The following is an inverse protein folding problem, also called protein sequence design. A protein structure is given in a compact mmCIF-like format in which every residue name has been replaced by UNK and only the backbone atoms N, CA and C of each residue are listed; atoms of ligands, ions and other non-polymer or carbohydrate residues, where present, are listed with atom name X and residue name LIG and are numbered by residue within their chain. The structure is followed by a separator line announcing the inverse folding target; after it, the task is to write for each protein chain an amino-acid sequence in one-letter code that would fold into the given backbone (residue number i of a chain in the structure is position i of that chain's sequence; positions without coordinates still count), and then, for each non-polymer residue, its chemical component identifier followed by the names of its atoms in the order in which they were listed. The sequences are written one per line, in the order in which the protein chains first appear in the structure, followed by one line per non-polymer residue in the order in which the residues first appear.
data_IF_774544671687
#
_entry.id   IF_774544671687
#
_cell.length_a   1.000
_cell.length_b   1.000
_cell.length_c   1.000
_cell.angle_alpha   90.00
_cell.angle_beta   90.00
_cell.angle_gamma   90.00
#
_symmetry.space_group_name_H-M   'P 1'
#
loop_
_entity.id
_entity.type
_entity.pdbx_description
1 polymer ?
#
# COMPACT_ATOMS: atom_id res chain seq x y z
N UNK A 1 15.13 -12.44 -15.88
CA UNK A 1 14.97 -12.55 -14.27
C UNK A 1 16.31 -12.17 -13.60
N UNK A 2 16.64 -10.96 -12.74
CA UNK A 2 17.88 -10.74 -11.83
C UNK A 2 17.99 -12.27 -11.08
N UNK A 3 19.08 -12.48 -11.00
CA UNK A 3 19.55 -13.26 -9.90
C UNK A 3 19.21 -13.16 -8.47
N UNK A 4 18.82 -14.00 -8.11
CA UNK A 4 17.90 -13.58 -6.13
C UNK A 4 19.14 -14.14 -5.51
N UNK A 5 19.78 -12.73 -4.98
CA UNK A 5 21.12 -12.75 -4.19
C UNK A 5 21.11 -13.79 -2.46
N UNK A 6 21.78 -13.94 -2.26
CA UNK A 6 22.27 -15.03 -1.34
C UNK A 6 21.60 -13.95 0.09
N UNK A 7 21.03 -14.97 1.09
CA UNK A 7 20.03 -14.29 1.81
C UNK A 7 21.50 -14.17 3.29
N UNK A 8 21.00 -13.20 4.46
CA UNK A 8 21.79 -13.57 5.58
C UNK A 8 22.19 -15.13 5.95
N UNK A 9 23.21 -15.87 6.01
CA UNK A 9 22.92 -17.30 6.52
C UNK A 9 22.63 -17.32 7.80
N UNK A 10 22.26 -16.22 8.72
CA UNK A 10 21.91 -16.85 9.75
C UNK A 10 20.11 -16.69 10.26
N UNK A 11 19.75 -16.00 9.04
CA UNK A 11 18.70 -15.93 8.86
C UNK A 11 17.74 -16.68 8.04
N UNK A 12 17.04 -17.87 8.52
CA UNK A 12 16.64 -19.18 7.79
C UNK A 12 15.00 -19.03 8.15
N UNK A 13 14.06 -19.05 6.97
CA UNK A 13 12.47 -18.31 7.50
C UNK A 13 11.53 -19.70 7.94
N UNK A 14 11.29 -19.83 9.09
CA UNK A 14 10.61 -21.56 9.09
C UNK A 14 9.47 -21.51 8.23
N UNK A 15 8.80 -20.74 7.25
CA UNK A 15 7.88 -21.14 5.88
C UNK A 15 8.78 -19.97 5.16
N UNK A 16 8.14 -20.28 4.05
CA UNK A 16 8.29 -19.87 2.82
C UNK A 16 6.58 -20.10 1.72
N UNK A 17 5.97 -18.78 1.54
CA UNK A 17 4.69 -18.84 1.04
C UNK A 17 5.00 -18.22 -0.45
N UNK A 18 3.57 -18.66 -1.17
CA UNK A 18 3.65 -18.04 -2.97
C UNK A 18 2.54 -17.08 -3.43
N UNK A 19 1.60 -17.87 -1.68
CA UNK A 19 0.23 -16.91 -1.78
C UNK A 19 -0.30 -16.09 -0.50
N UNK A 20 -0.71 -15.31 -0.67
CA UNK A 20 -1.31 -14.69 0.55
C UNK A 20 -2.25 -15.79 1.28
N UNK A 21 -2.73 -16.26 0.53
CA UNK A 21 -4.00 -16.78 1.36
C UNK A 21 -3.59 -18.12 2.21
N UNK A 22 -2.48 -18.50 1.94
CA UNK A 22 -1.95 -19.46 2.20
C UNK A 22 -0.90 -19.36 3.88
N UNK A 23 -1.25 -17.87 3.93
CA UNK A 23 -0.42 -17.73 5.27
C UNK A 23 -1.34 -18.57 6.93
N UNK A 24 -0.41 -18.78 8.12
CA UNK A 24 -0.97 -19.00 9.11
C UNK A 24 -0.64 -18.69 10.24
N UNK A 25 -1.22 -18.25 11.33
CA UNK A 25 -0.88 -17.08 11.79
C UNK A 25 -0.01 -17.85 13.64
N UNK A 26 -0.52 -19.13 13.69
CA UNK A 26 -0.40 -20.35 14.78
C UNK A 26 1.27 -19.92 15.36
N UNK A 27 2.01 -21.04 14.92
CA UNK A 27 3.41 -21.03 15.81
C UNK A 27 4.11 -19.89 15.10
N UNK A 28 4.36 -19.00 13.75
CA UNK A 28 4.79 -18.52 13.08
C UNK A 28 6.07 -17.79 13.89
N UNK A 29 6.87 -17.22 13.30
CA UNK A 29 8.05 -15.92 13.80
C UNK A 29 8.66 -16.01 12.95
N UNK A 30 9.08 -16.36 11.93
CA UNK A 30 9.74 -15.93 10.92
C UNK A 30 9.15 -16.51 9.39
N UNK A 31 8.96 -15.73 8.24
CA UNK A 31 8.53 -16.39 7.21
C UNK A 31 9.35 -15.69 5.60
N UNK A 32 9.38 -15.99 4.55
CA UNK A 32 8.90 -15.62 3.53
C UNK A 32 7.84 -15.48 2.97
N UNK A 33 6.63 -14.34 2.01
CA UNK A 33 5.91 -14.70 0.61
C UNK A 33 6.68 -13.50 0.19
N UNK A 34 6.55 -14.78 -1.46
CA UNK A 34 7.00 -13.67 -2.70
C UNK A 34 5.35 -13.84 -3.61
N UNK A 35 5.62 -12.58 -3.86
CA UNK A 35 4.45 -11.40 -4.20
C UNK A 35 4.56 -10.94 -5.59
N UNK A 36 3.82 -11.38 -7.11
CA UNK A 36 4.87 -11.60 -8.04
C UNK A 36 6.19 -11.70 -7.91
N UNK A 37 6.88 -10.28 -8.32
CA UNK A 37 8.70 -10.60 -8.09
C UNK A 37 9.07 -9.98 -6.88
N UNK A 38 8.66 -9.83 -5.85
CA UNK A 38 8.89 -9.86 -5.06
C UNK A 38 9.44 -10.41 -3.48
N UNK A 39 10.08 -10.41 -3.06
CA UNK A 39 10.27 -11.03 -1.77
C UNK A 39 10.12 -10.19 -0.55
N UNK A 40 8.89 -10.64 0.19
CA UNK A 40 8.96 -10.11 1.64
C UNK A 40 9.34 -11.09 2.53
N UNK A 41 10.35 -10.76 3.20
CA UNK A 41 10.88 -11.41 4.85
C UNK A 41 10.46 -10.79 5.72
N UNK A 42 9.39 -11.36 6.28
CA UNK A 42 8.69 -11.08 7.82
C UNK A 42 8.93 -12.03 8.84
N UNK A 43 8.70 -10.93 10.08
CA UNK A 43 9.01 -11.74 11.41
C UNK A 43 7.54 -11.31 12.49
N UNK A 44 6.55 -12.10 12.75
CA UNK A 44 5.52 -11.78 13.40
C UNK A 44 5.64 -12.57 14.88
N UNK A 45 5.26 -11.62 15.96
CA UNK A 45 5.48 -11.28 17.36
C UNK A 45 3.85 -11.46 17.83
N UNK A 46 3.38 -13.04 18.51
CA UNK A 46 1.86 -12.65 18.66
C UNK A 46 1.80 -12.14 20.36
N UNK A 47 0.96 -11.46 20.86
CA UNK A 47 1.04 -11.14 22.19
C UNK A 47 -0.56 -11.37 22.74
N UNK A 48 -0.64 -11.90 23.63
CA UNK A 48 -1.62 -12.37 24.30
C UNK A 48 -2.68 -11.28 24.57
N UNK A 49 -3.62 -11.47 24.40
CA UNK A 49 -4.95 -10.42 24.72
C UNK A 49 -4.78 -8.95 24.46
N UNK A 50 -3.74 -8.75 23.19
CA UNK A 50 -3.47 -8.21 22.19
C UNK A 50 -4.77 -7.83 21.27
N UNK A 51 -5.38 -6.36 21.25
CA UNK A 51 -6.62 -5.81 20.21
C UNK A 51 -5.89 -5.09 18.76
N UNK A 52 -5.06 -5.34 18.70
CA UNK A 52 -4.26 -4.60 17.43
C UNK A 52 -2.84 -5.48 17.43
N UNK A 53 -2.90 -4.83 16.23
CA UNK A 53 -1.48 -5.40 15.31
C UNK A 53 -0.92 -4.49 14.60
N UNK A 54 0.80 -3.56 15.52
CA UNK A 54 1.52 -2.97 14.66
C UNK A 54 2.56 -3.62 13.57
N UNK A 55 2.93 -2.72 12.53
CA UNK A 55 3.27 -3.52 11.35
C UNK A 55 4.74 -2.14 11.06
N UNK A 56 6.01 -3.18 12.02
CA UNK A 56 6.75 -2.44 11.94
C UNK A 56 7.90 -2.38 10.51
N UNK A 57 8.05 -1.24 9.70
CA UNK A 57 8.95 -1.54 8.43
C UNK A 57 10.72 -1.16 8.79
N UNK A 58 11.08 -1.59 7.78
CA UNK A 58 12.60 -1.47 7.88
C UNK A 58 12.95 -1.68 6.69
N UNK A 59 13.35 -0.42 6.31
CA UNK A 59 14.11 0.02 4.77
C UNK A 59 15.32 0.41 4.62
N UNK A 60 16.41 0.12 6.04
CA UNK A 60 17.59 0.16 5.73
C UNK A 60 18.55 -0.09 6.49
N UNK A 61 19.48 -0.81 5.61
CA UNK A 61 20.67 -1.68 5.66
C UNK A 61 21.70 -1.06 6.92
N UNK A 62 21.94 0.24 7.26
CA UNK A 62 22.66 0.95 7.71
C UNK A 62 24.54 1.08 7.10
N UNK A 63 25.10 1.76 7.50
CA UNK A 63 26.52 1.48 6.68
C UNK A 63 27.19 0.71 6.86
N UNK A 64 26.76 -0.26 7.91
CA UNK A 64 27.44 -1.60 7.56
C UNK A 64 26.95 -2.51 6.56
N UNK A 65 26.08 -2.30 5.81
CA UNK A 65 25.34 -3.22 4.89
C UNK A 65 24.76 -4.84 5.79
N UNK A 66 24.42 -4.10 6.79
CA UNK A 66 23.54 -5.25 7.79
C UNK A 66 23.36 -6.47 6.76
N UNK A 67 23.11 -7.55 6.67
CA UNK A 67 22.89 -8.83 5.64
C UNK A 67 21.35 -8.73 4.98
N UNK A 68 20.76 -8.64 4.74
CA UNK A 68 19.23 -9.00 4.17
C UNK A 68 18.43 -10.19 4.97
N UNK A 69 17.35 -10.37 5.69
CA UNK A 69 16.51 -9.19 5.79
C UNK A 69 17.02 -8.55 6.92
N UNK A 70 16.58 -7.10 7.28
CA UNK A 70 16.76 -6.10 8.14
C UNK A 70 15.62 -6.31 8.85
N UNK A 71 15.39 -6.13 9.92
CA UNK A 71 13.61 -6.10 10.59
C UNK A 71 13.93 -4.56 11.96
N UNK A 72 12.89 -4.29 12.23
CA UNK A 72 13.11 -2.79 12.99
C UNK A 72 13.22 -3.44 14.76
N UNK A 73 13.69 -4.05 15.66
CA UNK A 73 14.37 -5.44 16.33
C UNK A 73 14.14 -4.29 17.81
N UNK A 74 13.83 -2.87 17.77
CA UNK A 74 13.90 -2.19 19.29
C UNK A 74 12.61 -1.97 19.97
N UNK A 75 11.90 -3.03 19.63
CA UNK A 75 10.39 -2.94 20.10
C UNK A 75 10.13 -4.41 20.18
N UNK A 76 9.09 -4.20 21.78
CA UNK A 76 8.54 -5.31 21.99
C UNK A 76 7.15 -5.36 22.00
N UNK A 77 6.38 -6.67 21.84
CA UNK A 77 4.87 -6.58 21.95
C UNK A 77 4.28 -6.37 23.49
N UNK A 78 5.22 -6.54 24.19
CA UNK A 78 5.04 -6.01 25.49
C UNK A 78 4.75 -4.36 25.84
N UNK A 79 6.21 -3.55 24.83
CA UNK A 79 5.93 -2.23 25.18
C UNK A 79 5.03 -1.78 24.05
N UNK A 80 4.69 -2.78 22.78
CA UNK A 80 3.91 -1.90 22.14
C UNK A 80 1.87 -2.20 22.61
N UNK A 81 2.24 -2.93 23.31
CA UNK A 81 0.95 -3.26 23.36
C UNK A 81 -0.02 -3.85 22.68
N UNK A 82 0.51 -4.61 21.45
CA UNK A 82 0.30 -5.07 20.86
C UNK A 82 0.86 -6.67 19.97
N UNK A 83 0.00 -7.09 18.98
CA UNK A 83 0.92 -8.41 17.98
C UNK A 83 1.84 -7.24 17.32
N UNK A 84 3.17 -7.50 16.86
CA UNK A 84 4.32 -6.92 15.96
C UNK A 84 3.96 -8.08 14.62
N UNK A 85 4.70 -7.30 13.56
CA UNK A 85 4.81 -7.93 12.78
C UNK A 85 5.97 -6.58 11.72
N UNK A 86 7.29 -7.44 11.54
CA UNK A 86 7.99 -6.67 11.15
C UNK A 86 7.97 -7.32 9.90
N UNK A 87 8.30 -6.33 8.61
CA UNK A 87 8.65 -6.56 7.45
C UNK A 87 9.92 -5.64 6.74
N UNK A 88 10.99 -6.49 6.15
CA UNK A 88 11.84 -6.17 5.66
C UNK A 88 11.41 -5.58 4.26
N UNK A 89 11.84 -4.29 3.75
CA UNK A 89 11.32 -3.49 2.45
C UNK A 89 11.85 -4.66 1.63
N UNK A 90 10.82 -5.56 0.20
CA UNK A 90 11.07 -6.28 -0.52
C UNK A 90 11.87 -5.52 -1.98
N UNK A 91 12.54 -4.20 -2.09
CA UNK A 91 12.77 -3.75 -2.64
C UNK A 91 14.55 -3.35 -2.50
N UNK A 92 14.93 -3.80 -1.13
CA UNK A 92 16.37 -4.12 -1.22
C UNK A 92 17.01 -5.38 -1.54
N UNK A 93 16.02 -6.48 -1.71
CA UNK A 93 16.76 -7.84 -2.45
C UNK A 93 16.62 -7.74 -4.13
N UNK A 94 17.07 -6.56 -4.77
CA UNK A 94 17.41 -6.39 -6.25
C UNK A 94 18.66 -5.77 -6.25
N UNK A 95 19.44 -5.04 -5.47
CA UNK A 95 20.63 -4.56 -5.31
C UNK A 95 21.48 -4.75 -4.00
N UNK A 96 22.30 -5.60 -4.40
CA UNK A 96 23.63 -5.66 -2.87
C UNK A 96 24.01 -4.63 -2.13
N UNK A 97 24.09 -3.71 -3.18
CA UNK A 97 24.67 -2.09 -2.75
C UNK A 97 23.49 -1.15 -2.68
N UNK A 98 22.57 -1.55 -2.44
CA UNK A 98 21.02 -0.96 -1.93
C UNK A 98 21.38 -0.74 -0.78
N UNK A 99 21.80 0.48 0.24
CA UNK A 99 21.57 0.29 1.41
C UNK A 99 20.65 1.19 2.16
N UNK A 100 19.18 1.58 1.02
CA UNK A 100 18.04 2.12 1.95
C UNK A 100 17.20 2.14 0.40
N UNK A 101 15.81 1.20 0.60
CA UNK A 101 14.22 1.66 0.25
C UNK A 101 13.15 2.28 0.56
N UNK A 102 12.42 2.34 -0.01
CA UNK A 102 11.39 3.14 0.38
C UNK A 102 9.65 2.23 0.26
N UNK A 103 10.19 0.81 0.35
CA UNK A 103 8.84 0.00 -0.15
C UNK A 103 8.46 0.66 -1.78
N UNK A 104 8.96 0.27 -2.31
CA UNK A 104 8.91 0.91 -3.57
C UNK A 104 8.70 -0.21 -4.64
N UNK A 105 8.86 -1.32 -4.57
CA UNK A 105 8.76 -2.73 -5.34
C UNK A 105 10.12 -2.66 -6.57
N UNK A 106 9.20 -3.17 -7.68
CA UNK A 106 9.30 -2.67 -8.93
C UNK A 106 8.57 -1.64 -9.54
N UNK A 107 8.94 -1.44 -11.39
CA UNK A 107 8.19 -0.86 -12.26
C UNK A 107 7.07 -1.77 -11.85
N UNK A 108 7.21 -2.83 -12.52
CA UNK A 108 5.47 -3.60 -12.47
C UNK A 108 4.49 -3.85 -10.82
N UNK A 109 5.59 -4.10 -10.14
CA UNK A 109 5.12 -4.98 -8.72
C UNK A 109 5.24 -3.61 -7.68
N UNK A 110 4.34 -3.26 -7.53
CA UNK A 110 3.98 -1.94 -6.02
C UNK A 110 4.25 -2.73 -5.17
N UNK A 111 5.18 -2.80 -3.66
CA UNK A 111 5.11 -2.82 -2.78
C UNK A 111 4.17 -2.92 -1.53
N UNK A 112 3.77 -2.02 -1.59
CA UNK A 112 2.57 -1.41 -0.85
C UNK A 112 1.50 -2.57 -0.80
N UNK A 113 1.11 -2.53 -2.01
CA UNK A 113 0.09 -3.17 -2.66
C UNK A 113 0.21 -4.92 -1.36
N UNK A 114 1.64 -5.86 -1.69
CA UNK A 114 2.17 -6.92 -1.43
C UNK A 114 2.12 -6.18 0.31
N UNK A 115 2.40 -5.61 0.84
CA UNK A 115 2.55 -5.57 2.27
C UNK A 115 0.85 -5.37 2.16
N UNK A 116 0.28 -4.62 2.05
CA UNK A 116 -0.71 -4.32 2.55
C UNK A 116 -1.84 -5.47 2.86
N UNK A 117 -2.11 -6.56 1.65
CA UNK A 117 -2.23 -8.07 1.36
C UNK A 117 -1.76 -9.06 2.66
N UNK A 118 -0.58 -9.04 3.02
CA UNK A 118 0.28 -10.00 4.11
C UNK A 118 -0.65 -9.28 5.31
N UNK A 119 -0.80 -8.09 5.80
CA UNK A 119 -1.03 -7.59 6.78
C UNK A 119 -2.41 -7.70 7.39
N UNK A 120 -3.43 -7.82 6.07
CA UNK A 120 -5.01 -7.64 6.01
C UNK A 120 -4.88 -9.17 6.17
N UNK A 121 -4.32 -10.21 5.57
CA UNK A 121 -4.40 -11.45 5.92
C UNK A 121 -3.70 -11.89 7.39
N UNK A 122 -2.74 -11.10 8.04
CA UNK A 122 -2.71 -11.37 9.18
C UNK A 122 -3.28 -10.73 10.57
N UNK A 123 -3.85 -9.95 10.30
CA UNK A 123 -4.94 -8.99 10.98
C UNK A 123 -6.46 -9.66 11.08
N UNK A 124 -7.05 -10.67 9.88
CA UNK A 124 -8.35 -11.09 9.60
C UNK A 124 -8.20 -12.60 10.48
N UNK A 125 -6.46 -13.15 10.37
CA UNK A 125 -5.97 -14.69 11.39
C UNK A 125 -6.35 -14.09 12.67
N UNK A 126 -5.72 -12.65 13.24
CA UNK A 126 -6.17 -12.32 14.77
C UNK A 126 -7.21 -11.92 14.69
N UNK A 127 -8.57 -11.69 13.80
CA UNK A 127 -10.14 -11.09 13.98
C UNK A 127 -9.79 -9.65 14.14
N UNK A 128 -9.05 -9.34 13.59
CA UNK A 128 -8.60 -7.65 14.10
C UNK A 128 -9.38 -7.14 12.48
N UNK A 129 -9.92 -5.98 12.64
CA UNK A 129 -10.34 -5.10 11.59
C UNK A 129 -9.17 -3.87 11.49
N UNK A 130 -9.71 -3.35 10.62
CA UNK A 130 -8.53 -2.22 9.55
C UNK A 130 -8.25 -0.91 10.86
N UNK A 131 -9.15 -0.71 11.78
CA UNK A 131 -9.14 0.47 12.68
C UNK A 131 -8.09 -0.17 13.98
N UNK A 132 -7.78 -1.92 13.97
CA UNK A 132 -6.38 -2.27 14.78
C UNK A 132 -5.04 -2.58 14.10
N UNK A 133 -4.91 -1.95 13.23
CA UNK A 133 -4.12 -1.88 12.23
C UNK A 133 -3.29 -0.46 12.29
N UNK A 134 -1.73 -0.42 13.31
CA UNK A 134 -0.89 0.69 13.09
C UNK A 134 0.39 0.50 12.16
N UNK A 135 0.96 0.93 11.17
CA UNK A 135 1.89 0.71 10.79
C UNK A 135 2.52 2.19 10.97
N UNK A 136 4.00 1.62 11.53
CA UNK A 136 4.98 2.03 12.00
C UNK A 136 6.35 2.13 11.54
N UNK A 137 7.05 3.26 10.96
CA UNK A 137 8.25 2.96 10.20
C UNK A 137 8.65 4.40 10.35
N UNK A 138 10.14 4.39 10.99
CA UNK A 138 11.06 5.97 10.54
C UNK A 138 11.92 5.63 8.98
N UNK A 139 11.98 7.01 8.88
CA UNK A 139 13.30 7.53 7.99
C UNK A 139 12.36 7.04 6.30
N UNK A 140 13.10 6.77 5.53
CA UNK A 140 12.63 5.86 4.63
C UNK A 140 11.89 5.21 4.28
N UNK A 141 11.30 4.29 5.37
CA UNK A 141 10.58 3.31 5.39
C UNK A 141 9.22 3.88 5.65
N UNK A 142 8.67 5.39 6.14
CA UNK A 142 8.08 6.10 6.67
C UNK A 142 7.16 6.39 5.09
N UNK A 143 7.41 6.39 4.14
CA UNK A 143 6.80 6.20 2.71
C UNK A 143 5.93 4.88 2.96
N UNK A 144 6.56 3.77 2.54
CA UNK A 144 6.19 2.57 2.79
C UNK A 144 4.42 2.57 3.56
N UNK A 145 5.08 3.23 5.18
CA UNK A 145 3.71 3.20 6.08
C UNK A 145 3.13 3.87 5.53
N UNK A 146 3.23 5.39 5.62
CA UNK A 146 1.86 6.26 4.59
C UNK A 146 1.11 5.53 3.64
N UNK A 147 1.52 5.44 2.45
CA UNK A 147 0.88 4.72 1.62
C UNK A 147 0.14 3.53 1.41
N UNK A 148 0.72 2.11 3.01
CA UNK A 148 -0.24 1.44 3.66
C UNK A 148 -1.35 1.84 4.10
N UNK A 149 -0.75 2.89 5.29
CA UNK A 149 -2.36 3.79 6.07
C UNK A 149 -3.37 4.35 5.07
N UNK A 150 -2.81 5.27 4.10
CA UNK A 150 -3.39 5.91 3.25
C UNK A 150 -4.55 4.78 2.27
N UNK A 151 -3.89 4.04 1.48
CA UNK A 151 -4.64 3.11 1.07
C UNK A 151 -5.60 2.03 1.46
N UNK A 152 -5.18 1.68 3.02
CA UNK A 152 -5.99 0.63 3.76
C UNK A 152 -6.95 1.87 4.63
N UNK A 153 -6.50 2.67 4.75
CA UNK A 153 -7.68 3.57 6.00
C UNK A 153 -7.10 2.92 7.34
N UNK A 154 -6.30 2.70 7.65
CA UNK A 154 -5.62 2.30 8.89
C UNK A 154 -4.86 3.58 9.41
N UNK A 155 -4.11 3.68 10.87
CA UNK A 155 -3.19 4.38 11.33
C UNK A 155 -1.70 4.40 10.88
N UNK A 156 -1.01 5.01 10.40
CA UNK A 156 0.38 5.56 9.83
C UNK A 156 1.10 6.56 11.01
N UNK A 157 1.89 5.52 11.62
CA UNK A 157 3.06 6.33 12.70
C UNK A 157 4.57 6.57 11.97
N UNK A 158 4.64 7.54 11.78
CA UNK A 158 5.64 7.70 10.82
C UNK A 158 6.86 8.90 11.19
N UNK A 159 8.20 8.38 11.69
CA UNK A 159 9.01 8.76 12.31
C UNK A 159 10.14 9.43 11.36
N UNK A 160 10.49 10.80 11.29
CA UNK A 160 11.62 11.44 10.86
C UNK A 160 11.12 10.90 9.10
N UNK A 161 9.98 11.66 8.62
CA UNK A 161 9.90 10.85 7.45
C UNK A 161 9.95 11.00 6.47
N UNK A 162 10.15 10.53 5.20
CA UNK A 162 10.81 10.73 4.21
C UNK A 162 9.33 10.65 3.49
N UNK A 163 8.76 11.75 2.80
CA UNK A 163 7.44 12.22 2.44
C UNK A 163 7.29 12.23 0.96
N UNK A 164 8.17 12.90 0.14
CA UNK A 164 8.59 13.08 -1.45
C UNK A 164 9.71 12.90 -1.88
N UNK A 165 9.96 11.86 -3.13
CA UNK A 165 10.73 11.28 -3.42
C UNK A 165 11.60 12.37 -4.31
N UNK A 166 10.61 13.57 -5.01
CA UNK A 166 11.50 14.82 -5.44
C UNK A 166 12.45 15.35 -4.62
N UNK A 167 12.01 15.52 -3.37
CA UNK A 167 13.28 16.04 -2.52
C UNK A 167 15.02 15.09 -2.62
N UNK A 168 14.34 13.82 -3.46
CA UNK A 168 15.78 13.06 -3.12
C UNK A 168 16.99 12.88 -4.02
N UNK A 169 16.60 13.15 -5.13
CA UNK A 169 17.36 13.52 -6.34
C UNK A 169 18.68 12.99 -6.50
N UNK A 170 19.53 13.51 -5.65
CA UNK A 170 20.91 13.58 -5.81
C UNK A 170 21.80 12.52 -5.03
N UNK A 171 20.59 12.00 -3.95
CA UNK A 171 21.60 10.81 -3.79
C UNK A 171 21.86 9.60 -4.70
N UNK A 172 22.69 8.96 -4.33
CA UNK A 172 22.72 7.28 -4.90
C UNK A 172 22.05 6.68 -5.00
N UNK A 173 21.08 6.43 -3.08
CA UNK A 173 19.87 5.53 -3.15
C UNK A 173 19.02 5.90 -4.41
N UNK A 174 18.54 7.01 -4.81
CA UNK A 174 17.15 7.58 -5.39
C UNK A 174 17.84 7.16 -6.72
N UNK A 175 18.68 6.95 -7.30
CA UNK A 175 19.68 6.83 -8.69
C UNK A 175 19.21 4.95 -8.83
N UNK A 176 19.84 4.20 -7.42
CA UNK A 176 19.88 2.75 -7.83
C UNK A 176 18.31 2.60 -7.86
N UNK A 177 17.43 3.19 -6.54
CA UNK A 177 15.97 2.64 -6.88
C UNK A 177 14.73 3.55 -8.35
N UNK A 178 15.52 4.42 -9.18
CA UNK A 178 15.20 4.80 -10.29
C UNK A 178 15.77 3.82 -11.61
N UNK A 179 16.99 2.89 -11.08
CA UNK A 179 17.49 2.46 -12.09
C UNK A 179 16.42 0.80 -11.93
N UNK A 180 16.32 0.54 -11.08
CA UNK A 180 15.17 -0.27 -10.32
C UNK A 180 14.24 -0.47 -11.46
N UNK A 181 13.40 1.02 -11.62
CA UNK A 181 12.26 0.64 -12.36
C UNK A 181 12.39 1.04 -13.52
N UNK A 182 13.31 1.38 -14.33
CA UNK A 182 14.19 1.39 -15.45
C UNK A 182 13.72 2.72 -15.69
N UNK A 183 13.98 3.80 -14.81
CA UNK A 183 14.17 5.34 -14.86
C UNK A 183 15.45 5.76 -14.67
N UNK A 184 15.57 7.17 -15.63
CA UNK A 184 16.86 7.71 -15.40
C UNK A 184 16.99 8.56 -14.44
N UNK A 185 15.94 8.94 -12.97
CA UNK A 185 16.22 9.66 -12.18
C UNK A 185 14.84 9.59 -11.30
N UNK A 186 15.31 10.00 -10.24
CA UNK A 186 14.22 10.22 -9.39
C UNK A 186 12.55 11.53 -9.22
N UNK A 187 12.95 11.91 -10.33
CA UNK A 187 12.24 13.09 -10.83
C UNK A 187 11.50 12.23 -12.01
N UNK A 188 11.92 11.52 -13.09
CA UNK A 188 10.92 10.56 -13.47
C UNK A 188 10.46 9.27 -12.94
N UNK A 189 11.16 8.59 -11.87
CA UNK A 189 10.48 7.98 -10.92
C UNK A 189 9.10 8.66 -10.20
N UNK A 190 9.40 9.40 -9.69
CA UNK A 190 8.03 10.29 -9.24
C UNK A 190 6.97 10.86 -10.31
N UNK A 191 7.26 11.18 -11.14
CA UNK A 191 6.26 11.77 -12.16
C UNK A 191 5.81 10.49 -12.76
N UNK A 192 6.43 9.45 -13.01
CA UNK A 192 6.08 8.12 -13.56
C UNK A 192 4.65 7.34 -12.71
N UNK A 193 5.53 7.21 -11.32
CA UNK A 193 4.60 6.67 -10.09
C UNK A 193 4.34 7.89 -8.52
N UNK A 194 3.94 9.17 -9.08
CA UNK A 194 3.54 9.85 -7.66
C UNK A 194 2.86 9.24 -6.59
N UNK A 195 1.24 8.29 -7.12
CA UNK A 195 0.71 7.38 -6.03
C UNK A 195 1.64 6.33 -5.35
N UNK A 196 3.01 6.20 -5.72
CA UNK A 196 3.78 5.40 -4.72
C UNK A 196 5.23 6.31 -4.04
N UNK A 197 5.23 7.69 -4.40
CA UNK A 197 6.53 8.20 -4.22
C UNK A 197 6.23 9.79 -3.86
N UNK A 198 5.35 9.94 -3.55
CA UNK A 198 4.95 11.35 -2.96
C UNK A 198 3.50 11.11 -1.77
N UNK A 199 3.69 11.36 -1.08
CA UNK A 199 2.60 11.04 0.19
C UNK A 199 1.56 11.95 0.42
N UNK A 200 1.98 13.21 -0.11
CA UNK A 200 0.80 14.48 -0.20
C UNK A 200 -0.11 14.15 -1.61
N UNK A 201 0.36 13.69 -2.61
CA UNK A 201 -0.50 12.89 -3.79
C UNK A 201 -1.51 11.95 -3.32
N UNK A 202 -0.72 10.95 -2.88
CA UNK A 202 -1.83 9.53 -2.55
C UNK A 202 -2.73 9.82 -1.54
N UNK A 203 -2.39 10.93 -0.62
CA UNK A 203 -3.19 11.80 0.39
C UNK A 203 -4.55 12.33 0.07
N UNK A 204 -3.99 13.79 -1.20
CA UNK A 204 -5.12 14.14 -1.82
C UNK A 204 -5.94 12.99 -2.43
N UNK A 205 -5.45 11.78 -3.16
CA UNK A 205 -6.29 11.03 -3.83
C UNK A 205 -7.37 10.55 -2.99
N UNK A 206 -7.13 9.93 -1.51
CA UNK A 206 -7.65 9.38 -1.08
C UNK A 206 -8.34 10.45 0.07
N UNK A 207 -8.02 11.17 -0.01
CA UNK A 207 -9.30 12.36 0.72
C UNK A 207 -10.77 12.53 -0.43
N UNK A 208 -10.01 12.90 -1.75
CA UNK A 208 -10.80 13.27 -2.83
C UNK A 208 -11.64 11.47 -2.68
N UNK A 209 -10.95 10.51 -2.55
CA UNK A 209 -11.50 9.01 -2.48
C UNK A 209 -12.37 8.99 -0.89
N UNK A 210 -12.93 10.20 -0.29
CA UNK A 210 -13.57 9.84 1.15
C UNK A 210 -12.65 9.11 2.06
N UNK A 211 -12.16 8.89 1.82
CA UNK A 211 -10.89 7.82 2.37
C UNK A 211 -10.10 8.41 3.67
N UNK A 212 -10.61 8.39 5.09
CA UNK A 212 -10.06 9.73 5.77
C UNK A 212 -8.89 8.63 6.56
N UNK A 213 -7.61 8.75 6.05
CA UNK A 213 -6.29 7.52 6.94
C UNK A 213 -5.96 8.42 8.15
N UNK A 214 -5.48 8.39 8.54
CA UNK A 214 -5.03 8.38 10.07
C UNK A 214 -3.47 8.64 9.99
N UNK A 215 -2.68 10.02 9.76
CA UNK A 215 -1.07 9.78 10.43
C UNK A 215 -0.61 11.08 10.96
N UNK A 216 0.18 10.18 11.90
CA UNK A 216 1.03 10.68 12.89
C UNK A 216 2.06 10.66 12.49
N UNK A 217 2.72 11.86 12.08
CA UNK A 217 4.12 12.47 12.00
C UNK A 217 4.73 12.88 12.64
N UNK A 218 5.90 12.22 13.27
CA UNK A 218 6.87 12.45 14.21
C UNK A 218 7.98 12.95 13.75
N UNK A 219 8.38 14.26 14.49
CA UNK A 219 9.74 14.99 13.60
C UNK A 219 10.76 15.61 14.64
N UNK A 220 11.84 14.83 14.80
CA UNK A 220 12.67 15.41 15.20
C UNK A 220 13.16 16.90 14.50
N UNK A 221 13.29 18.15 15.65
CA UNK A 221 13.95 19.44 15.00
C UNK A 221 14.99 19.26 14.64
N UNK A 222 15.86 18.90 15.40
CA UNK A 222 17.35 18.37 15.01
C UNK A 222 18.04 18.03 14.07
N UNK A 223 16.93 16.74 12.90
CA UNK A 223 17.14 16.54 12.13
C UNK A 223 17.24 17.77 10.78
N UNK A 224 17.95 18.39 10.56
CA UNK A 224 17.85 19.76 9.80
C UNK A 224 17.08 19.60 8.37
N UNK A 225 17.73 18.37 7.59
CA UNK A 225 17.58 18.14 6.26
C UNK A 225 15.97 18.05 6.58
N UNK A 226 15.66 16.43 7.04
CA UNK A 226 14.42 16.52 6.66
C UNK A 226 13.36 16.96 7.46
N UNK A 227 13.60 18.17 8.49
CA UNK A 227 12.58 18.67 9.25
C UNK A 227 11.96 19.93 8.02
N UNK A 228 13.12 20.40 7.01
CA UNK A 228 13.29 21.95 6.72
C UNK A 228 12.58 20.80 5.04
N UNK A 229 13.20 20.07 4.60
CA UNK A 229 12.26 19.28 2.83
C UNK A 229 11.47 18.85 2.75
N UNK A 230 10.99 17.62 4.28
CA UNK A 230 9.74 16.81 4.07
C UNK A 230 8.97 17.89 4.66
N UNK A 231 9.40 17.54 6.25
CA UNK A 231 8.61 17.92 7.08
C UNK A 231 7.44 19.06 7.20
N UNK A 232 8.27 20.31 7.17
CA UNK A 232 7.74 21.68 6.87
C UNK A 232 7.24 21.95 5.40
N UNK A 233 7.69 21.11 4.55
CA UNK A 233 6.85 21.30 3.20
C UNK A 233 5.32 20.74 2.85
N UNK A 234 5.41 19.56 3.83
CA UNK A 234 4.09 18.63 3.71
C UNK A 234 3.40 19.58 4.46
N UNK A 235 3.67 20.18 5.74
CA UNK A 235 3.11 21.11 7.09
C UNK A 235 2.43 22.22 6.07
N UNK A 236 2.99 22.60 5.36
CA UNK A 236 2.62 24.18 4.52
C UNK A 236 1.59 23.12 3.92
N UNK A 237 1.54 22.41 2.79
CA UNK A 237 0.64 21.63 1.72
C UNK A 237 -0.49 21.93 2.75
N UNK A 238 -0.63 21.07 3.58
CA UNK A 238 -1.75 20.23 4.67
C UNK A 238 -2.15 20.87 5.66
N UNK A 239 -1.60 22.31 5.67
CA UNK A 239 -1.92 23.19 6.71
C UNK A 239 -1.63 22.65 8.56
N UNK A 240 -0.67 21.73 8.27
CA UNK A 240 -0.32 21.36 9.77
C UNK A 240 0.42 22.38 10.34
N UNK A 241 0.06 22.95 11.57
CA UNK A 241 1.25 23.02 12.35
C UNK A 241 2.38 22.77 13.02
N UNK A 242 3.45 23.50 12.49
CA UNK A 242 5.13 23.58 12.90
C UNK A 242 5.21 22.95 14.36
N UNK A 243 4.68 23.64 15.05
CA UNK A 243 4.71 23.09 16.34
C UNK A 243 4.05 21.59 17.22
N UNK A 244 3.56 20.92 16.53
CA UNK A 244 2.88 19.63 16.72
C UNK A 244 1.35 20.42 16.51
N UNK A 245 0.08 19.19 16.62
CA UNK A 245 -1.30 19.28 16.35
C UNK A 245 -1.71 18.55 15.57
N UNK A 246 -2.78 19.02 15.39
CA UNK A 246 -3.66 17.86 14.28
C UNK A 246 -3.83 19.59 13.00
N UNK A 247 -4.09 18.86 12.12
CA UNK A 247 -4.63 19.70 10.43
C UNK A 247 -6.48 19.57 10.78
N UNK A 248 -7.06 20.87 9.90
CA UNK A 248 -8.45 21.12 10.19
C UNK A 248 -9.24 19.86 10.09
N UNK A 249 -8.70 19.17 9.54
CA UNK A 249 -9.44 17.89 9.01
C UNK A 249 -9.51 16.60 10.01
N UNK A 250 -8.80 16.93 11.12
CA UNK A 250 -8.77 15.51 11.86
C UNK A 250 -7.83 14.39 11.76
N UNK A 251 -6.99 14.71 10.42
CA UNK A 251 -6.89 13.28 9.84
C UNK A 251 -5.10 13.19 9.87
N UNK A 252 -4.21 14.38 10.24
CA UNK A 252 -3.25 13.91 10.04
C UNK A 252 -2.83 15.05 11.71
N UNK A 253 -2.07 14.09 12.14
CA UNK A 253 -1.15 14.37 13.48
C UNK A 253 -0.08 15.05 13.52
N UNK A 254 0.62 16.34 14.23
CA UNK A 254 2.42 16.08 13.98
C UNK A 254 2.26 16.03 15.50
N UNK A 255 4.02 15.57 15.55
CA UNK A 255 4.04 15.64 16.93
C UNK A 255 6.30 16.35 16.86
N UNK A 256 6.43 16.73 17.75
CA UNK A 256 8.11 17.70 17.11
C UNK A 256 8.65 17.29 18.25
N UNK A 257 9.40 16.64 18.54
CA UNK A 257 10.54 16.56 19.73
C UNK A 257 11.59 17.00 18.96
N UNK A 258 12.84 17.04 19.98
CA UNK A 258 14.40 17.77 20.06
C UNK A 258 15.30 16.78 20.81
N UNK A 259 16.08 16.08 19.30
CA UNK A 259 17.19 14.89 20.09
C UNK A 259 18.48 15.26 19.08
N UNK A 260 19.67 15.08 19.56
CA UNK A 260 21.02 15.43 19.36
C UNK A 260 21.37 14.45 17.95
N UNK A 261 20.32 13.10 18.22
CA UNK A 261 20.47 11.56 17.13
C UNK A 261 20.41 12.18 15.87
N UNK A 262 19.67 13.42 15.53
CA UNK A 262 19.36 13.96 14.02
C UNK A 262 18.52 12.87 13.48
N UNK A 263 18.74 12.23 12.22
CA UNK A 263 17.82 11.11 11.79
C UNK A 263 18.10 9.86 12.50
N UNK A 264 17.81 9.76 13.34
CA UNK A 264 17.77 8.15 13.91
C UNK A 264 16.26 8.30 14.21
N UNK A 265 16.20 6.89 14.61
CA UNK A 265 15.32 6.66 15.16
C UNK A 265 14.32 7.52 15.97
N UNK A 266 13.05 7.04 16.58
CA UNK A 266 12.75 7.53 17.70
C UNK A 266 13.37 6.96 18.93
N UNK A 267 13.94 7.87 19.93
CA UNK A 267 14.11 7.22 21.33
C UNK A 267 12.91 6.65 21.98
N UNK A 268 13.17 5.57 23.48
CA UNK A 268 12.91 4.92 24.10
C UNK A 268 11.72 6.27 24.78
N UNK A 269 11.85 7.31 24.97
CA UNK A 269 10.92 8.41 25.60
C UNK A 269 9.77 8.73 24.38
N UNK A 270 10.98 9.15 23.45
CA UNK A 270 9.94 9.71 22.30
C UNK A 270 8.90 8.67 22.25
N UNK A 271 8.92 7.72 21.71
CA UNK A 271 8.40 6.18 21.58
C UNK A 271 6.82 5.97 22.59
N UNK A 272 7.63 6.09 23.70
CA UNK A 272 6.42 6.26 24.92
C UNK A 272 5.12 6.86 24.61
N UNK A 273 5.83 8.38 24.47
CA UNK A 273 5.21 9.40 24.48
C UNK A 273 4.38 9.02 23.24
N UNK A 274 4.35 8.85 22.18
CA UNK A 274 3.59 8.20 20.90
C UNK A 274 3.10 6.78 21.33
N UNK A 275 3.16 6.20 22.22
CA UNK A 275 2.07 5.42 22.80
C UNK A 275 1.37 5.95 23.49
N UNK A 276 1.63 6.72 24.77
CA UNK A 276 0.62 7.19 25.64
C UNK A 276 -0.29 7.81 25.34
N UNK A 277 0.40 9.18 24.71
CA UNK A 277 -0.26 10.50 24.37
C UNK A 277 -1.02 10.69 22.58
N UNK A 278 -0.05 10.19 21.69
CA UNK A 278 -0.50 10.44 20.52
C UNK A 278 -1.54 9.64 19.91
N UNK A 279 -1.01 8.70 19.56
CA UNK A 279 -1.87 7.24 19.29
C UNK A 279 -3.09 6.98 20.02
N UNK A 280 -3.24 7.22 21.24
CA UNK A 280 -4.71 7.10 21.72
C UNK A 280 -5.49 7.85 21.22
N UNK A 281 -5.19 9.01 20.93
CA UNK A 281 -6.26 10.75 19.92
C UNK A 281 -6.01 9.77 18.95
N UNK A 282 -5.35 9.00 18.00
CA UNK A 282 -5.65 8.88 16.58
C UNK A 282 -6.35 7.80 16.98
N UNK A 283 -6.54 7.03 17.58
CA UNK A 283 -7.65 5.98 17.12
C UNK A 283 -8.73 6.30 17.65
N UNK A 284 -9.25 7.16 18.99
CA UNK A 284 -10.00 8.15 19.19
C UNK A 284 -11.05 8.47 17.61
N UNK A 285 -10.23 9.41 17.34
CA UNK A 285 -10.32 10.05 16.00
C UNK A 285 -10.89 9.32 14.58
N UNK A 286 -10.11 8.11 14.85
CA UNK A 286 -10.69 7.30 13.76
C UNK A 286 -11.69 6.31 14.28
N UNK A 287 -11.93 6.15 15.25
CA UNK A 287 -13.41 5.54 15.65
C UNK A 287 -14.31 6.70 15.73
N UNK A 288 -14.13 7.98 15.95
CA UNK A 288 -15.44 8.67 15.89
C UNK A 288 -15.58 9.14 14.31
N UNK A 289 -14.64 8.17 13.48
CA UNK A 289 -14.98 9.03 11.79
C UNK A 289 -15.53 7.52 11.34
N UNK A 290 -15.49 6.78 11.97
CA UNK A 290 -15.70 5.51 11.64
C UNK A 290 -17.38 5.10 11.44
N UNK A 291 -18.28 6.48 11.33
CA UNK A 291 -19.80 6.40 12.05
C UNK A 291 -20.48 6.94 10.49
N UNK A 292 -20.41 6.92 9.52
CA UNK A 292 -20.92 7.75 8.27
C UNK A 292 -20.58 6.05 7.61
N UNK A 293 -21.87 5.39 7.07
CA UNK A 293 -22.02 4.35 6.34
C UNK A 293 -21.82 4.63 5.05
N UNK A 294 -20.53 4.03 4.56
CA UNK A 294 -20.56 3.68 3.20
C UNK A 294 -21.60 4.15 2.61
N UNK A 295 -22.49 4.76 1.79
CA UNK A 295 -23.28 4.22 0.86
C UNK A 295 -22.29 3.33 -0.43
N UNK A 296 -22.83 2.69 -0.41
CA UNK A 296 -21.91 1.59 -1.56
C UNK A 296 -23.14 1.15 -2.68
N UNK A 297 -23.30 1.31 -3.63
CA UNK A 297 -24.41 0.65 -4.58
C UNK A 297 -23.45 -0.71 -5.71
N UNK A 298 -24.31 -1.47 -5.87
CA UNK A 298 -24.05 -2.97 -6.37
C UNK A 298 -24.25 -2.57 -7.79
N UNK A 299 -23.11 -2.94 -8.48
CA UNK A 299 -23.41 -2.94 -10.11
C UNK A 299 -23.35 -4.35 -10.66
N UNK A 300 -24.26 -4.62 -11.17
CA UNK A 300 -23.84 -6.41 -11.65
C UNK A 300 -23.55 -6.41 -13.01
N UNK A 301 -22.28 -7.37 -13.14
CA UNK A 301 -21.42 -7.12 -14.61
C UNK A 301 -22.15 -8.64 -15.18
N UNK A 302 -22.64 -8.62 -15.88
CA UNK A 302 -23.41 -9.74 -16.79
C UNK A 302 -23.50 -9.88 -18.38
N UNK A 303 -22.81 -8.56 -18.62
CA UNK A 303 -22.35 -8.58 -20.14
C UNK A 303 -20.83 -7.98 -20.38
N UNK A 304 -20.17 -8.40 -21.68
CA UNK A 304 -19.07 -7.55 -22.12
C UNK A 304 -19.16 -6.31 -22.90
N UNK A 305 -18.26 -5.33 -22.77
CA UNK A 305 -18.53 -4.45 -23.11
C UNK A 305 -18.54 -2.87 -22.44
N UNK A 306 -18.98 -1.86 -23.20
CA UNK A 306 -18.94 -1.17 -22.50
C UNK A 306 -20.17 -0.26 -21.68
N UNK A 307 -20.46 -0.28 -20.32
CA UNK A 307 -21.33 -0.39 -19.57
C UNK A 307 -21.66 1.23 -18.91
N UNK A 308 -22.64 1.66 -18.71
CA UNK A 308 -22.81 2.92 -18.49
C UNK A 308 -23.74 3.16 -16.75
N UNK A 309 -23.81 3.10 -16.00
CA UNK A 309 -24.40 3.59 -14.61
C UNK A 309 -24.44 5.00 -14.05
N UNK A 310 -25.78 5.41 -13.66
CA UNK A 310 -25.81 6.72 -13.20
C UNK A 310 -25.75 6.04 -11.70
N UNK A 311 -24.91 7.01 -10.94
CA UNK A 311 -24.19 6.96 -9.26
C UNK A 311 -25.12 7.88 -8.72
N UNK A 312 -26.01 7.80 -7.99
CA UNK A 312 -26.81 8.35 -7.16
C UNK A 312 -25.63 9.46 -6.21
N UNK A 313 -26.08 10.74 -5.78
CA UNK A 313 -25.69 11.85 -5.02
C UNK A 313 -25.69 10.89 -3.68
N UNK A 314 -24.08 11.22 -3.04
CA UNK A 314 -23.94 10.48 -1.39
C UNK A 314 -23.70 8.91 -1.18
N UNK A 315 -23.15 8.42 -2.89
CA UNK A 315 -22.52 7.48 -3.08
C UNK A 315 -21.29 7.48 -2.95
N UNK A 316 -20.26 6.67 -2.29
CA UNK A 316 -18.69 6.92 -1.83
C UNK A 316 -18.63 5.69 -2.78
N UNK A 317 -18.59 4.45 -2.92
CA UNK A 317 -18.27 3.35 -3.90
C UNK A 317 -19.49 2.61 -4.32
N UNK A 318 -19.08 1.98 -5.61
CA UNK A 318 -20.00 1.24 -6.74
C UNK A 318 -19.10 -0.56 -6.58
N UNK A 319 -19.56 -1.14 -5.97
CA UNK A 319 -19.31 -2.57 -6.25
C UNK A 319 -19.68 -2.72 -7.21
N UNK A 320 -18.67 -3.61 -8.01
CA UNK A 320 -18.58 -4.53 -9.13
C UNK A 320 -18.91 -5.98 -8.83
N UNK A 321 -20.31 -6.07 -8.99
CA UNK A 321 -20.54 -8.04 -8.85
C UNK A 321 -20.58 -8.77 -9.68
N UNK A 322 -20.24 -9.84 -10.30
CA UNK A 322 -20.03 -10.57 -11.36
C UNK A 322 -19.86 -11.52 -10.75
N UNK A 323 -20.50 -12.80 -11.66
CA UNK A 323 -20.07 -13.97 -11.46
C UNK A 323 -18.63 -14.83 -11.42
N UNK A 324 -18.18 -15.43 -10.61
CA UNK A 324 -16.81 -16.00 -10.58
C UNK A 324 -16.44 -17.52 -10.86
N UNK A 325 -15.72 -17.42 -11.54
CA UNK A 325 -14.81 -19.07 -11.94
C UNK A 325 -13.70 -19.18 -11.76
N UNK A 326 -12.99 -20.19 -10.95
CA UNK A 326 -11.54 -20.73 -10.85
C UNK A 326 -11.13 -21.98 -12.12
N UNK A 327 -9.57 -21.09 -12.64
CA UNK A 327 -9.45 -21.93 -13.83
C UNK A 327 -8.18 -23.34 -13.48
N UNK A 328 -8.09 -24.05 -14.26
CA UNK A 328 -7.41 -24.97 -13.79
C UNK A 328 -5.92 -24.32 -13.58
N UNK A 329 -5.09 -23.96 -14.41
CA UNK A 329 -4.70 -23.18 -14.45
C UNK A 329 -4.29 -21.82 -13.88
N UNK A 330 -4.59 -21.03 -13.59
CA UNK A 330 -5.07 -19.75 -12.73
C UNK A 330 -5.89 -19.69 -11.32
N UNK A 331 -4.99 -20.09 -10.34
CA UNK A 331 -5.72 -20.80 -9.04
C UNK A 331 -6.34 -19.35 -8.39
N UNK A 332 -6.52 -18.09 -9.31
CA UNK A 332 -7.61 -17.12 -8.46
C UNK A 332 -9.09 -17.29 -8.89
N UNK A 333 -9.62 -16.57 -8.34
CA UNK A 333 -11.08 -16.65 -8.05
C UNK A 333 -11.47 -15.23 -9.13
N UNK A 334 -11.25 -15.98 -10.47
CA UNK A 334 -12.02 -14.58 -11.31
C UNK A 334 -13.15 -14.44 -11.56
N UNK A 335 -13.37 -12.95 -11.45
CA UNK A 335 -14.84 -12.27 -12.07
C UNK A 335 -15.20 -11.96 -13.09
N UNK A 336 -14.85 -10.08 -13.39
CA UNK A 336 -14.86 -9.48 -14.86
C UNK A 336 -13.55 -9.04 -15.09
N UNK A 337 -12.94 -8.80 -15.83
CA UNK A 337 -11.32 -8.01 -16.61
C UNK A 337 -12.13 -7.06 -17.30
N UNK A 338 -11.79 -6.09 -16.59
CA UNK A 338 -12.05 -4.42 -16.45
C UNK A 338 -10.97 -3.85 -17.22
N UNK A 339 -10.99 -3.06 -18.68
CA UNK A 339 -9.91 -2.73 -19.40
C UNK A 339 -10.10 -1.09 -19.65
N UNK A 340 -11.63 -0.55 -18.80
CA UNK A 340 -11.22 0.83 -18.83
C UNK A 340 -12.27 1.20 -18.12
N UNK A 341 -12.16 2.67 -16.82
CA UNK A 341 -13.12 2.78 -15.59
C UNK A 341 -13.23 4.71 -16.03
N UNK A 342 -14.27 4.77 -16.45
CA UNK A 342 -14.49 6.17 -16.27
C UNK A 342 -15.63 6.82 -15.35
N UNK A 343 -15.58 7.90 -14.74
CA UNK A 343 -15.94 8.74 -13.84
C UNK A 343 -16.50 10.16 -14.34
N UNK A 344 -17.30 9.95 -14.61
CA UNK A 344 -18.18 11.64 -15.41
C UNK A 344 -17.13 11.83 -16.44
N UNK A 345 -16.47 10.55 -17.06
CA UNK A 345 -15.39 10.95 -18.64
C UNK A 345 -14.43 10.90 -18.70
N UNK A 346 -13.84 11.27 -17.07
CA UNK A 346 -12.71 10.69 -16.47
C UNK A 346 -11.77 9.95 -16.38
N UNK A 347 -11.19 9.23 -17.22
CA UNK A 347 -10.87 7.57 -17.13
C UNK A 347 -9.19 8.01 -15.87
N UNK A 348 -9.96 6.83 -15.49
CA UNK A 348 -9.69 6.40 -13.89
C UNK A 348 -8.13 5.33 -14.05
N UNK A 349 -7.21 5.76 -13.81
CA UNK A 349 -5.86 4.51 -14.84
C UNK A 349 -6.50 2.87 -13.67
N UNK A 350 -5.92 2.19 -14.58
CA UNK A 350 -5.90 0.86 -13.53
C UNK A 350 -4.79 0.60 -13.24
N UNK A 351 -4.01 1.11 -13.26
CA UNK A 351 -2.59 1.20 -11.94
C UNK A 351 -3.19 2.16 -10.72
N UNK A 352 -4.36 2.46 -10.85
CA UNK A 352 -5.07 3.53 -9.84
C UNK A 352 -4.87 2.59 -8.13
N UNK A 353 -4.18 2.95 -7.51
CA UNK A 353 -4.12 2.09 -5.87
C UNK A 353 -5.26 2.21 -5.40
N UNK A 354 -6.38 3.31 -5.28
CA UNK A 354 -7.85 2.72 -5.14
C UNK A 354 -8.60 1.30 -5.63
N UNK A 355 -8.25 0.83 -6.48
CA UNK A 355 -8.64 0.01 -7.37
C UNK A 355 -7.90 -1.64 -6.72
N UNK A 356 -8.39 -1.77 -5.35
CA UNK A 356 -7.37 -2.55 -4.15
C UNK A 356 -7.94 -3.59 -3.91
N UNK A 357 -9.58 -3.35 -3.66
CA UNK A 357 -10.74 -4.19 -2.86
C UNK A 357 -11.43 -5.36 -4.51
N UNK A 358 -11.30 -6.26 -4.21
CA UNK A 358 -11.76 -7.37 -5.23
C UNK A 358 -10.57 -6.94 -6.51
N UNK A 359 -10.12 -6.38 -6.70
CA UNK A 359 -8.90 -6.43 -7.77
C UNK A 359 -8.05 -6.95 -7.51
N UNK A 360 -7.43 -7.95 -8.94
CA UNK A 360 -6.51 -8.54 -8.57
C UNK A 360 -5.10 -7.38 -9.45
N UNK A 361 -3.90 -8.05 -9.72
CA UNK A 361 -2.74 -7.40 -10.23
C UNK A 361 -3.11 -6.84 -11.51
N UNK A 362 -2.33 -5.69 -12.18
CA UNK A 362 -2.52 -5.16 -13.46
C UNK A 362 -1.73 -5.87 -14.48
N UNK A 363 -2.40 -6.54 -15.41
CA UNK A 363 -2.49 -7.02 -17.05
C UNK A 363 -2.45 -6.72 -18.53
N UNK A 364 -1.50 -7.02 -18.85
CA UNK A 364 -0.97 -6.59 -20.37
C UNK A 364 -1.07 -7.45 -20.96
N UNK A 365 -1.55 -7.42 -22.37
CA UNK A 365 -0.89 -7.64 -23.56
C UNK A 365 -1.36 -7.29 -24.84
N UNK A 366 0.21 -7.02 -25.64
CA UNK A 366 0.66 -5.69 -26.10
C UNK A 366 0.26 -4.19 -25.44
N UNK A 367 -1.00 -3.72 -26.24
CA UNK A 367 -1.43 -2.58 -25.96
C UNK A 367 -2.94 -2.85 -25.31
N UNK A 368 -3.14 -3.71 -24.51
CA UNK A 368 -4.67 -3.91 -23.99
C UNK A 368 -3.81 -3.84 -22.50
N UNK A 369 -4.47 -3.69 -21.55
CA UNK A 369 -4.51 -3.50 -19.73
C UNK A 369 -5.49 -3.82 -19.19
N UNK A 370 -5.40 -4.83 -18.73
CA UNK A 370 -6.85 -4.92 -17.77
C UNK A 370 -6.74 -5.35 -16.29
N UNK A 371 -7.60 -5.30 -15.77
CA UNK A 371 -7.54 -5.65 -14.29
C UNK A 371 -8.78 -6.79 -14.04
N UNK A 372 -8.83 -8.22 -13.78
CA UNK A 372 -9.72 -8.87 -13.32
C UNK A 372 -9.93 -8.87 -11.58
N UNK A 373 -11.32 -8.74 -11.81
CA UNK A 373 -12.11 -8.73 -10.58
C UNK A 373 -12.08 -9.96 -9.85
N UNK A 374 -12.61 -10.08 -8.53
CA UNK A 374 -12.51 -11.44 -7.43
C UNK A 374 -14.22 -11.90 -7.40
N UNK A 375 -14.61 -11.23 -8.53
CA UNK A 375 -16.34 -10.83 -8.09
C UNK A 375 -16.87 -10.06 -7.24
N UNK A 376 -16.19 -9.14 -6.67
CA UNK A 376 -16.59 -8.47 -5.30
C UNK A 376 -15.36 -7.27 -5.76
N UNK A 377 -15.47 -6.58 -6.64
CA UNK A 377 -14.36 -5.25 -6.67
C UNK A 377 -15.20 -3.85 -6.21
N UNK A 378 -14.24 -2.76 -5.94
CA UNK A 378 -14.75 -1.66 -5.31
C UNK A 378 -14.26 -0.71 -6.06
N UNK A 379 -15.20 -0.09 -6.77
CA UNK A 379 -14.86 1.34 -7.67
C UNK A 379 -15.34 2.06 -7.00
N UNK A 380 -14.13 3.38 -6.43
CA UNK A 380 -14.64 4.43 -5.30
C UNK A 380 -15.06 5.84 -6.58
N UNK A 381 -15.91 6.09 -6.03
CA UNK A 381 -17.10 7.55 -6.51
C UNK A 381 -17.29 8.54 -5.34
N UNK A 382 -16.91 10.06 -5.82
CA UNK A 382 -16.01 10.39 -5.01
C UNK A 382 -16.75 12.00 -4.19
N UNK A 383 -17.83 12.34 -5.60
CA UNK A 383 -18.07 13.79 -5.17
C UNK A 383 -19.85 13.49 -4.14
N UNK A 384 -19.97 13.70 -2.78
CA UNK A 384 -20.98 14.08 -2.48
C UNK A 384 -21.43 15.07 -2.87
N UNK A 385 -22.58 15.01 -3.33
CA UNK A 385 -23.56 16.16 -3.67
C UNK A 385 -24.32 16.24 -5.23
N UNK A 386 -23.75 15.58 -6.06
CA UNK A 386 -24.54 15.60 -7.25
C UNK A 386 -23.74 13.81 -7.88
N UNK A 387 -25.19 13.72 -8.91
CA UNK A 387 -24.85 11.98 -9.57
C UNK A 387 -23.89 12.17 -10.53
N UNK A 388 -23.36 10.99 -10.21
CA UNK A 388 -21.97 10.75 -11.78
C UNK A 388 -22.60 9.77 -12.53
N UNK A 389 -21.89 9.67 -13.56
CA UNK A 389 -21.89 8.71 -14.46
C UNK A 389 -20.50 7.95 -14.58
N UNK A 390 -20.64 6.33 -14.35
CA UNK A 390 -19.85 5.66 -14.17
C UNK A 390 -19.91 5.07 -15.20
N UNK A 391 -18.55 4.43 -16.17
CA UNK A 391 -18.45 4.04 -17.08
C UNK A 391 -17.79 2.97 -16.87
N UNK A 392 -17.95 1.62 -17.64
CA UNK A 392 -16.66 0.28 -17.19
C UNK A 392 -16.72 -0.15 -18.62
N UNK A 393 -15.58 -0.51 -19.08
CA UNK A 393 -15.37 -1.20 -20.15
C UNK A 393 -15.13 -3.06 -19.68
N UNK A 394 -16.02 -3.55 -20.03
CA UNK A 394 -15.60 -5.31 -19.89
C UNK A 394 -15.36 -5.79 -20.46
N UNK A 395 -14.06 -6.55 -20.83
CA UNK A 395 -13.53 -7.24 -21.70
C UNK A 395 -13.29 -8.14 -22.07
N UNK A 396 -13.99 -9.13 -20.19
CA UNK A 396 -14.03 -10.66 -20.10
C UNK A 396 -15.09 -10.54 -19.01
N UNK A 397 -15.82 -12.06 -19.10
CA UNK A 397 -16.13 -12.74 -17.64
C UNK A 397 -15.65 -13.65 -17.72
N UNK A 398 -15.64 -13.94 -16.85
CA UNK A 398 -14.96 -15.42 -16.49
C UNK A 398 -16.48 -16.78 -16.52
N UNK A 399 -16.39 -17.90 -16.65
CA UNK A 399 -17.35 -18.38 -16.63
C UNK A 399 -16.74 -19.98 -16.83
N UNK A 400 -18.20 -20.51 -15.92
CA UNK A 400 -18.23 -22.00 -15.22
C UNK A 400 -17.84 -23.13 -16.55
N UNK A 401 -18.12 -22.67 -17.71
CA UNK A 401 -17.83 -23.76 -18.79
C UNK A 401 -16.17 -24.43 -19.25
N UNK A 402 -15.42 -23.83 -18.75
CA UNK A 402 -13.81 -23.85 -18.26
C UNK A 402 -13.31 -23.64 -19.75
N UNK A 403 -14.22 -22.29 -20.75
CA UNK A 403 -13.43 -21.90 -21.91
C UNK A 403 -13.04 -20.64 -21.45
N UNK A 404 -12.08 -20.74 -21.46
CA UNK A 404 -10.52 -19.34 -21.55
C UNK A 404 -11.23 -18.08 -22.10
N UNK A 405 -11.93 -17.45 -21.42
CA UNK A 405 -12.52 -16.19 -22.17
C UNK A 405 -11.27 -15.47 -23.88
N UNK A 406 -10.28 -15.97 -23.67
CA UNK A 406 -9.26 -15.34 -24.55
C UNK A 406 -9.33 -16.30 -25.35
N UNK A 407 -9.40 -17.63 -25.85
CA UNK A 407 -9.11 -18.70 -26.16
C UNK A 407 -10.03 -18.91 -27.60
N UNK A 408 -11.22 -17.99 -27.66
CA UNK A 408 -11.76 -17.94 -28.78
C UNK A 408 -11.44 -16.15 -29.52
N UNK A 409 -10.97 -15.23 -29.29
CA UNK A 409 -10.85 -14.03 -30.11
C UNK A 409 -9.65 -13.38 -30.57
N UNK A 410 -8.37 -14.69 -30.10
CA UNK A 410 -7.02 -14.62 -30.82
C UNK A 410 -6.38 -15.60 -31.62
N UNK A 411 -7.09 -15.84 -32.60
CA UNK A 411 -7.69 -16.52 -34.21
C UNK A 411 -7.08 -15.03 -35.10
N UNK A 412 -5.51 -15.09 -35.57
CA UNK A 412 -5.78 -14.21 -36.85
C UNK A 412 -7.18 -14.40 -37.54
N UNK A 413 -7.34 -13.00 -38.20
CA UNK A 413 -8.28 -13.82 -39.59
C UNK A 413 -7.40 -14.08 -40.40
N UNK A 414 -8.41 -15.53 -40.59
CA UNK A 414 -7.77 -16.29 -41.52
C UNK A 414 -7.38 -15.45 -43.36
N UNK A 415 -6.11 -15.36 -43.59
CA UNK A 415 -6.16 -14.61 -44.91
C UNK A 415 -6.63 -15.67 -45.94
N UNK A 416 -8.21 -15.61 -46.27
CA UNK A 416 -8.52 -16.35 -47.75
C UNK A 416 -7.74 -15.77 -48.88
N UNK A 417 -6.26 -16.71 -49.01
CA UNK A 417 -5.92 -16.90 -50.23
C UNK A 417 -7.29 -16.41 -51.05
N UNK A 418 -7.41 -16.04 -52.36
CA UNK A 418 -7.72 -15.72 -53.36
C UNK A 418 -7.17 -15.27 -54.45
#
# INVERSE_FOLDING_TARGET
MPQRMPTNPEWIPGRRYTRVEDIEVGRLTDFELTYGDLLFACRFQARRGADRIFVMLRSSRNASFAPIPVFYDDCTPEEMNGHILHLCDPTLFFDEELEAGAFYGTREHDAVSGLIKIVEKIASLLGLDRTRIVYWAPSAAAMGAAMAAIRSGAIGVLVNPFLDAINMNRSYVARTIAAIFGATSAQELAAGFPMRTRVAVALAAAQALGIRPKLLIVQNTMDLWFFRRQFVQFCHQHSLPLRGGWDSAREIMSMIYSDRSGHAPETPEVRARILREALPQMIEEMSASASAPKAVIEVNLSTTGRIVYSVPPGVSAVRLVSDVATYAHDARTLGAAIAAIRVDGETVSLADPSLHRGFYDLEREGARTWRWTDGNAEVPVLEYGKGKSLEIEVAALASDDGSDPWSHELSPPSSKAG
#
